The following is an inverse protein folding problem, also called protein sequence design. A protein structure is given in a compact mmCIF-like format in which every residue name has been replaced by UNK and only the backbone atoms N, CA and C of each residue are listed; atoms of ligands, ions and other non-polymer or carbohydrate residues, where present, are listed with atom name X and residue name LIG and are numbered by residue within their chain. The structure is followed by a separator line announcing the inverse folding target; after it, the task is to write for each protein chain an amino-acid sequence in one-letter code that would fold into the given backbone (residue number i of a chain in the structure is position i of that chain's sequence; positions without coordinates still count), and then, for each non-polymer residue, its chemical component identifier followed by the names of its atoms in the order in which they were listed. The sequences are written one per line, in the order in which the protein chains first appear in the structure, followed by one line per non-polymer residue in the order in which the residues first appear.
data_IF_296886189589
#
_entry.id   IF_296886189589
#
_cell.length_a   1.000
_cell.length_b   1.000
_cell.length_c   1.000
_cell.angle_alpha   90.00
_cell.angle_beta   90.00
_cell.angle_gamma   90.00
#
_symmetry.space_group_name_H-M   'P 1'
#
loop_
_entity.id
_entity.type
_entity.pdbx_description
1 polymer ?
#
# COMPACT_ATOMS: atom_id res chain seq x y z
N UNK A 1 -2.34 4.42 14.56
CA UNK A 1 -1.97 3.91 13.66
C UNK A 1 -0.51 3.62 12.88
N UNK A 2 0.23 2.70 12.95
CA UNK A 2 0.99 2.40 11.71
C UNK A 2 0.75 2.48 10.19
N UNK A 3 1.19 2.74 9.52
CA UNK A 3 1.10 2.72 8.07
C UNK A 3 1.19 1.24 7.39
N UNK A 4 2.63 0.90 7.85
CA UNK A 4 3.14 -0.21 7.14
C UNK A 4 2.56 -1.42 7.82
N UNK A 5 2.10 -1.61 9.00
CA UNK A 5 1.15 -2.49 9.49
C UNK A 5 -0.14 -2.45 8.75
N UNK A 6 -0.77 -1.25 8.68
CA UNK A 6 -2.19 -1.04 7.75
C UNK A 6 -1.88 -1.80 6.47
N UNK A 7 -0.57 -1.22 5.96
CA UNK A 7 -0.31 -2.20 4.62
C UNK A 7 -0.10 -3.55 4.41
N UNK A 8 0.44 -4.16 5.77
CA UNK A 8 0.41 -5.48 5.30
C UNK A 8 -0.93 -6.46 5.62
N UNK A 9 -1.61 -5.69 6.66
CA UNK A 9 -3.37 -6.32 6.94
C UNK A 9 -3.64 -5.98 5.16
N UNK A 10 -3.46 -4.93 4.16
CA UNK A 10 -4.32 -4.65 3.32
C UNK A 10 -4.07 -5.45 2.20
N UNK A 11 -2.64 -5.96 2.03
CA UNK A 11 -1.97 -6.81 0.97
C UNK A 11 -2.18 -8.16 1.86
N UNK A 12 -2.47 -8.58 3.03
CA UNK A 12 -2.57 -10.03 3.08
C UNK A 12 -4.37 -10.46 2.88
N UNK A 13 -4.87 -9.09 3.96
CA UNK A 13 -6.18 -10.06 3.97
C UNK A 13 -7.40 -9.46 2.58
N UNK A 14 -7.00 -8.56 2.45
CA UNK A 14 -7.71 -7.76 1.52
C UNK A 14 -7.22 -7.68 -0.18
N UNK A 15 -5.95 -8.05 -0.44
CA UNK A 15 -5.39 -7.51 -2.13
C UNK A 15 -5.02 -8.98 -2.35
N UNK A 16 -4.77 -10.43 -2.03
CA UNK A 16 -4.21 -11.39 -2.00
C UNK A 16 -5.01 -12.58 -3.12
N UNK A 17 -6.12 -12.60 -2.78
CA UNK A 17 -7.15 -13.04 -3.49
C UNK A 17 -7.03 -12.33 -5.11
N UNK A 18 -6.76 -10.86 -5.33
CA UNK A 18 -7.02 -9.88 -6.21
C UNK A 18 -6.02 -9.59 -6.96
N UNK A 19 -4.21 -10.86 -7.06
CA UNK A 19 -3.44 -10.41 -7.80
C UNK A 19 -2.47 -9.89 -7.38
N UNK A 20 -2.57 -9.08 -6.18
CA UNK A 20 -1.44 -8.39 -4.46
C UNK A 20 -1.17 -7.29 -5.37
N UNK A 21 -2.11 -6.55 -5.91
CA UNK A 21 -1.40 -4.95 -6.83
C UNK A 21 -2.43 -4.40 -6.59
N UNK A 22 -2.29 -3.01 -6.48
CA UNK A 22 -2.80 -1.80 -6.09
C UNK A 22 -1.34 -0.85 -6.63
N UNK A 23 -2.04 0.64 -7.39
CA UNK A 23 -1.99 1.93 -7.26
C UNK A 23 -1.73 2.50 -5.94
N UNK A 24 -0.88 3.19 -6.38
CA UNK A 24 -0.35 3.86 -4.67
C UNK A 24 -1.39 4.96 -4.17
N UNK A 25 -2.67 5.13 -5.33
CA UNK A 25 -3.18 6.34 -5.00
C UNK A 25 -4.47 5.71 -4.57
N UNK A 26 -4.86 4.73 -4.69
CA UNK A 26 -5.67 3.64 -4.69
C UNK A 26 -5.73 3.50 -2.91
N UNK A 27 -4.45 2.98 -2.33
CA UNK A 27 -3.93 2.63 -1.12
C UNK A 27 -4.22 3.83 0.15
N UNK A 28 -3.72 5.16 -0.52
CA UNK A 28 -3.92 6.65 0.18
C UNK A 28 -5.14 6.58 0.24
N UNK A 29 -6.44 5.90 -0.59
CA UNK A 29 -7.41 6.39 -0.27
C UNK A 29 -8.52 5.53 0.63
N UNK A 30 -8.07 4.54 0.22
CA UNK A 30 -8.05 3.22 1.73
C UNK A 30 -8.03 2.91 3.17
N UNK A 31 -6.55 4.22 3.17
CA UNK A 31 -5.76 4.11 4.40
C UNK A 31 -6.81 5.57 5.27
N UNK A 32 -6.83 6.40 4.61
CA UNK A 32 -7.55 7.69 5.07
C UNK A 32 -8.47 7.82 6.11
N UNK A 33 -9.55 7.19 5.46
CA UNK A 33 -10.29 7.21 6.79
C UNK A 33 -10.07 6.18 8.02
N UNK A 34 -8.55 6.20 8.41
CA UNK A 34 -7.89 5.23 9.46
C UNK A 34 -7.61 6.42 9.66
N UNK A 35 -6.79 7.49 9.83
CA UNK A 35 -6.35 8.69 9.96
C UNK A 35 -4.53 8.61 8.56
N UNK A 36 -4.68 7.33 8.27
CA UNK A 36 -3.22 7.54 7.81
C UNK A 36 -3.03 8.50 6.88
N UNK A 37 -2.46 9.24 6.70
CA UNK A 37 -1.97 10.79 5.30
C UNK A 37 -1.13 10.00 4.30
N UNK A 38 -1.40 10.68 3.22
CA UNK A 38 -1.06 10.33 2.16
C UNK A 38 0.51 10.04 2.03
N UNK A 39 1.53 11.34 2.35
CA UNK A 39 3.03 11.40 2.81
C UNK A 39 3.32 10.01 3.41
N UNK A 40 2.38 9.99 4.76
CA UNK A 40 3.03 8.53 5.62
C UNK A 40 3.07 7.06 4.99
N UNK A 41 1.61 7.64 4.22
CA UNK A 41 1.74 6.26 3.14
C UNK A 41 2.55 5.63 2.10
N UNK A 42 3.35 6.87 1.27
CA UNK A 42 4.66 6.88 0.07
C UNK A 42 5.66 6.39 1.05
N UNK A 43 5.73 7.28 1.93
CA UNK A 43 6.88 6.71 3.24
C UNK A 43 7.22 5.43 3.51
N UNK A 44 5.78 4.76 3.82
CA UNK A 44 5.81 3.40 4.22
C UNK A 44 5.61 2.17 2.91
N UNK A 45 5.21 2.76 1.59
CA UNK A 45 5.16 2.00 0.64
C UNK A 45 6.47 2.35 -0.35
N UNK A 46 7.39 3.27 -0.04
CA UNK A 46 8.65 3.11 -0.52
C UNK A 46 9.77 2.50 -0.05
N UNK A 47 10.12 2.58 1.79
CA UNK A 47 10.33 1.67 2.78
C UNK A 47 10.47 0.46 2.61
N UNK A 48 9.14 -0.07 1.92
CA UNK A 48 8.84 -1.80 1.39
C UNK A 48 9.35 -1.92 0.79
N UNK A 49 9.13 -1.33 -0.75
CA UNK A 49 10.10 -1.66 -1.74
C UNK A 49 11.73 -1.79 -1.26
N UNK A 50 12.19 -1.15 -0.72
CA UNK A 50 13.68 -0.81 -0.68
C UNK A 50 13.97 -1.97 0.29
N UNK A 51 13.19 -2.58 1.12
CA UNK A 51 13.55 -4.01 1.90
C UNK A 51 12.93 -5.02 1.30
N UNK A 52 12.21 -5.33 0.16
CA UNK A 52 11.81 -6.51 -0.77
C UNK A 52 10.49 -6.80 -0.54
N UNK A 53 9.98 -5.85 0.52
CA UNK A 53 8.18 -6.72 0.77
C UNK A 53 7.08 -5.89 -0.20
N UNK A 54 7.62 -5.31 -0.87
CA UNK A 54 7.11 -4.89 -2.25
C UNK A 54 7.21 -4.52 -3.41
N UNK A 55 7.28 -5.39 -4.48
CA UNK A 55 7.51 -5.11 -5.58
C UNK A 55 6.99 -3.88 -6.60
N UNK A 56 7.73 -2.76 -7.48
CA UNK A 56 7.22 -2.07 -8.23
C UNK A 56 6.60 -2.41 -9.52
N UNK A 57 5.89 -2.03 -9.69
CA UNK A 57 4.83 -2.49 -11.10
C UNK A 57 4.33 -1.41 -11.74
N UNK A 58 4.19 -1.38 -13.20
CA UNK A 58 3.72 -0.20 -13.70
C UNK A 58 2.00 -1.08 -13.81
N UNK A 59 1.03 -0.97 -13.65
CA UNK A 59 -0.63 -0.78 -13.68
C UNK A 59 -1.29 -0.21 -15.26
N UNK A 60 -2.19 -0.99 -15.70
CA UNK A 60 -2.98 -0.04 -16.71
C UNK A 60 -3.89 0.92 -16.02
N UNK A 61 -3.16 1.78 -15.69
CA UNK A 61 -4.01 2.84 -15.10
C UNK A 61 -3.31 3.82 -14.27
N UNK A 62 -2.52 3.83 -14.12
CA UNK A 62 -1.07 4.40 -13.37
C UNK A 62 -0.18 3.92 -12.80
#
# INVERSE_FOLDING_TARGET
MNARSALFDLYGDHLRGRGAQAPVASLVRLLAPLGITAPAVRTAVSRMVRQGWLTPVRLAGG
#
